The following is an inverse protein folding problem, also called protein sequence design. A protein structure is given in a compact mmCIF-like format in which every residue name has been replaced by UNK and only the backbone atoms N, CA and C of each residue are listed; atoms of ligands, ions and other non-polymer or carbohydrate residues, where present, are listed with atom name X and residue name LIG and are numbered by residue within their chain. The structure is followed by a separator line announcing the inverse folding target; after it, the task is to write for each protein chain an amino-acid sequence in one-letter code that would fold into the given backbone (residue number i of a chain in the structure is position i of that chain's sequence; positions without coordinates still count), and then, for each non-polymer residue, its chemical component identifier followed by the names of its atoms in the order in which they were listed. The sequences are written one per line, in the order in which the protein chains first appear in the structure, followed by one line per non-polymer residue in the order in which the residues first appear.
data_IF_024975944476
#
_entry.id   IF_024975944476
#
_cell.length_a   1.000
_cell.length_b   1.000
_cell.length_c   1.000
_cell.angle_alpha   90.00
_cell.angle_beta   90.00
_cell.angle_gamma   90.00
#
_symmetry.space_group_name_H-M   'P 1'
#
loop_
_entity.id
_entity.type
_entity.pdbx_description
1 polymer ?
#
# COMPACT_ATOMS: atom_id res chain seq x y z
N UNK A 1 22.34 -2.91 7.31
CA UNK A 1 20.90 -2.72 7.92
C UNK A 1 20.56 -1.59 7.70
N UNK A 2 20.98 -0.07 8.32
CA UNK A 2 20.19 0.95 8.04
C UNK A 2 20.03 1.61 6.06
N UNK A 3 21.16 1.30 5.72
CA UNK A 3 21.57 1.60 4.10
C UNK A 3 20.08 0.84 3.27
N UNK A 4 20.28 -0.82 3.87
CA UNK A 4 18.88 -1.51 3.04
C UNK A 4 17.66 -0.94 3.63
N UNK A 5 17.35 -0.59 4.65
CA UNK A 5 15.72 0.21 4.92
C UNK A 5 15.89 1.50 4.54
N UNK A 6 16.81 2.26 4.68
CA UNK A 6 16.32 3.64 3.93
C UNK A 6 16.37 3.33 2.54
N UNK A 7 17.44 2.79 1.57
CA UNK A 7 16.52 2.60 0.17
C UNK A 7 15.71 1.98 -0.03
N UNK A 8 14.75 1.41 0.79
CA UNK A 8 13.21 0.94 0.75
C UNK A 8 12.61 1.85 1.02
N UNK A 9 12.89 3.12 1.84
CA UNK A 9 11.65 3.94 1.75
C UNK A 9 12.02 4.96 1.05
N UNK A 10 13.31 5.28 0.50
CA UNK A 10 13.40 6.10 -1.05
C UNK A 10 12.22 5.03 -1.70
N UNK A 11 12.72 3.98 -2.34
CA UNK A 11 12.45 3.31 -3.52
C UNK A 11 10.34 3.69 -3.31
N UNK A 12 9.74 3.42 -1.98
CA UNK A 12 8.35 3.21 -2.13
C UNK A 12 7.98 4.62 -2.07
N UNK A 13 9.06 5.93 -1.97
CA UNK A 13 8.33 7.23 -1.98
C UNK A 13 8.71 7.44 -3.72
N UNK A 14 9.33 7.12 -4.34
CA UNK A 14 9.72 7.10 -5.97
C UNK A 14 8.64 6.91 -6.77
N UNK A 15 8.20 5.21 -6.14
CA UNK A 15 7.59 4.66 -6.86
C UNK A 15 5.86 5.09 -6.77
N UNK A 16 5.77 5.58 -5.39
CA UNK A 16 4.67 5.97 -5.33
C UNK A 16 3.99 7.15 -5.51
N UNK A 17 4.96 7.95 -5.63
CA UNK A 17 5.00 9.45 -6.31
C UNK A 17 4.92 9.02 -8.11
N UNK A 18 5.54 8.32 -8.64
CA UNK A 18 5.43 7.97 -9.98
C UNK A 18 3.82 6.98 -10.22
N UNK A 19 3.46 6.67 -9.39
CA UNK A 19 2.32 6.09 -9.72
C UNK A 19 1.16 7.01 -9.66
N UNK A 20 1.19 7.86 -8.66
CA UNK A 20 0.45 8.37 -8.40
C UNK A 20 0.09 10.18 -9.40
N UNK A 21 1.61 9.82 -10.12
CA UNK A 21 1.88 11.17 -11.75
C UNK A 21 1.12 10.74 -12.61
N UNK A 22 1.30 9.08 -12.69
CA UNK A 22 0.66 8.28 -13.84
C UNK A 22 -0.88 8.76 -13.73
N UNK A 23 -1.28 8.23 -12.90
CA UNK A 23 -2.81 8.18 -12.19
C UNK A 23 -2.95 10.19 -12.53
N UNK A 24 -2.37 10.78 -12.03
CA UNK A 24 -2.56 12.68 -12.18
C UNK A 24 -2.80 12.98 -13.53
N UNK A 25 -2.03 12.19 -14.40
CA UNK A 25 -1.80 12.63 -16.29
C UNK A 25 -3.08 12.17 -17.03
N UNK A 26 -3.19 11.00 -16.53
CA UNK A 26 -4.18 10.05 -17.34
C UNK A 26 -5.59 9.94 -16.90
N UNK A 27 -5.68 10.65 -15.97
CA UNK A 27 -6.95 10.29 -14.40
C UNK A 27 -8.23 10.12 -15.94
N UNK A 28 -8.60 11.40 -16.49
CA UNK A 28 -9.53 11.81 -17.36
C UNK A 28 -9.45 10.69 -18.56
N UNK A 29 -8.77 10.04 -18.72
CA UNK A 29 -8.33 9.22 -19.65
C UNK A 29 -8.72 7.61 -19.32
N UNK A 30 -8.68 7.27 -18.38
CA UNK A 30 -8.78 6.01 -17.65
C UNK A 30 -10.17 5.37 -17.64
N UNK A 31 -10.28 4.21 -17.86
CA UNK A 31 -11.68 3.21 -17.39
C UNK A 31 -12.00 3.24 -15.48
N UNK A 32 -13.20 3.75 -14.81
CA UNK A 32 -12.91 3.15 -13.21
C UNK A 32 -12.40 2.19 -12.86
N UNK A 33 -12.26 1.03 -13.85
CA UNK A 33 -11.34 -0.52 -13.50
C UNK A 33 -10.02 0.39 -13.10
N UNK A 34 -9.64 0.51 -14.54
CA UNK A 34 -8.10 1.10 -14.25
C UNK A 34 -7.62 2.27 -12.93
N UNK A 35 -8.62 3.00 -12.57
CA UNK A 35 -8.00 3.99 -11.98
C UNK A 35 -8.24 3.48 -10.22
N UNK A 36 -9.42 2.37 -10.07
CA UNK A 36 -9.86 1.93 -8.72
C UNK A 36 -8.32 0.59 -8.60
N UNK A 37 -7.94 0.20 -9.72
CA UNK A 37 -6.78 -0.63 -9.55
C UNK A 37 -5.31 0.22 -9.46
N UNK A 38 -5.35 1.48 -9.62
CA UNK A 38 -3.88 2.25 -9.65
C UNK A 38 -4.21 2.68 -8.13
N UNK A 39 -4.86 3.37 -7.65
CA UNK A 39 -5.64 3.14 -5.94
C UNK A 39 -4.83 1.99 -5.08
N UNK A 40 -4.50 1.06 -5.77
CA UNK A 40 -4.52 -0.28 -4.95
C UNK A 40 -3.09 -0.77 -5.26
N UNK A 41 -2.54 -0.06 -6.39
CA UNK A 41 -0.77 -0.20 -6.87
C UNK A 41 -0.12 0.20 -5.70
N UNK A 42 -0.34 1.74 -5.05
CA UNK A 42 0.98 1.66 -3.94
C UNK A 42 0.67 0.81 -3.06
N UNK A 43 -0.23 0.65 -2.07
CA UNK A 43 -0.12 -0.81 -1.66
C UNK A 43 0.52 -1.92 -1.54
N UNK A 44 0.25 -2.64 -3.29
CA UNK A 44 1.15 -3.69 -3.49
C UNK A 44 2.67 -3.33 -3.51
N UNK A 45 3.03 -1.98 -3.67
CA UNK A 45 4.17 -1.83 -3.91
C UNK A 45 4.73 -1.49 -2.57
N UNK A 46 3.87 -0.94 -1.22
CA UNK A 46 4.60 -1.10 -0.26
C UNK A 46 4.71 -2.78 0.36
N UNK A 47 4.01 -3.34 0.06
CA UNK A 47 4.01 -4.98 0.88
C UNK A 47 5.22 -5.75 0.06
N UNK A 48 5.78 -5.31 -1.23
CA UNK A 48 6.80 -6.32 -2.27
C UNK A 48 7.70 -5.56 -0.95
N UNK A 49 7.89 -4.12 -0.97
CA UNK A 49 9.03 -3.75 -0.48
C UNK A 49 9.32 -4.13 1.02
N UNK A 50 8.54 -4.11 1.72
CA UNK A 50 8.82 -4.49 2.90
C UNK A 50 9.03 -5.98 3.12
N UNK A 51 8.49 -6.90 2.33
CA UNK A 51 9.03 -8.16 1.96
C UNK A 51 10.42 -8.38 1.57
N UNK A 52 10.45 -7.79 0.17
CA UNK A 52 12.32 -7.56 0.21
C UNK A 52 12.74 -7.39 1.17
N UNK A 53 12.88 -5.93 1.84
CA UNK A 53 13.66 -6.24 2.82
C UNK A 53 13.81 -7.03 4.22
N UNK A 54 13.08 -7.79 4.20
CA UNK A 54 12.58 -8.81 5.71
C UNK A 54 13.36 -9.67 5.07
N UNK A 55 13.11 -10.17 3.62
CA UNK A 55 13.99 -11.41 3.16
C UNK A 55 15.33 -10.53 3.38
N UNK A 56 15.88 -9.42 2.96
CA UNK A 56 17.59 -9.81 3.35
C UNK A 56 18.00 -9.08 4.28
N UNK A 57 17.10 -8.77 5.62
CA UNK A 57 17.50 -8.40 6.71
C UNK A 57 17.09 -9.49 7.73
N UNK A 58 15.79 -10.11 7.33
CA UNK A 58 15.31 -11.06 8.43
C UNK A 58 15.03 -10.45 9.96
N UNK A 59 14.90 -9.40 9.92
CA UNK A 59 14.20 -8.49 10.87
C UNK A 59 12.53 -7.84 10.50
N UNK A 60 11.55 -7.64 11.46
CA UNK A 60 10.43 -6.99 11.25
C UNK A 60 11.11 -5.83 11.71
N UNK A 61 10.95 -4.82 10.74
CA UNK A 61 11.20 -3.48 11.49
C UNK A 61 10.15 -2.32 11.87
N UNK A 62 10.29 -2.12 12.92
CA UNK A 62 8.88 -0.87 13.71
C UNK A 62 8.76 0.09 12.72
N UNK A 63 9.09 0.33 11.87
CA UNK A 63 9.00 1.71 10.59
C UNK A 63 8.20 1.21 9.42
N UNK A 64 8.21 -0.11 9.43
CA UNK A 64 7.38 -0.53 8.31
C UNK A 64 5.97 0.39 8.16
N UNK A 65 5.30 0.55 9.20
CA UNK A 65 4.07 1.13 9.33
C UNK A 65 4.44 2.69 8.78
N UNK A 66 5.20 3.19 8.64
CA UNK A 66 5.82 4.69 8.00
C UNK A 66 5.44 4.54 6.22
N UNK A 67 5.47 3.23 5.72
CA UNK A 67 5.37 3.26 4.31
C UNK A 67 4.08 4.00 3.69
N UNK A 68 2.97 3.06 4.38
CA UNK A 68 1.85 3.58 4.52
C UNK A 68 1.73 4.83 4.56
N UNK A 69 1.97 5.52 5.54
CA UNK A 69 1.70 6.65 5.88
C UNK A 69 1.88 7.70 5.17
N UNK A 70 3.19 7.25 4.79
CA UNK A 70 3.57 7.97 3.32
C UNK A 70 3.01 7.95 2.14
N UNK A 71 2.49 6.93 1.87
CA UNK A 71 1.29 6.65 0.70
C UNK A 71 0.05 7.58 0.75
N UNK A 72 -0.19 7.39 1.99
CA UNK A 72 -1.76 8.84 2.51
C UNK A 72 -0.97 9.81 1.78
N UNK A 73 -0.07 10.36 2.19
CA UNK A 73 0.18 11.87 2.07
C UNK A 73 0.83 12.10 0.56
N UNK A 74 1.32 11.12 -0.15
CA UNK A 74 0.86 11.07 -1.70
C UNK A 74 -0.52 11.13 -1.86
N UNK A 75 -1.18 10.46 -1.66
CA UNK A 75 -2.54 9.93 -1.65
C UNK A 75 -3.14 11.46 -2.37
N UNK A 76 -3.22 12.01 -0.55
CA UNK A 76 -3.82 13.30 -0.37
C UNK A 76 -3.08 14.71 -1.00
N UNK A 77 -1.63 14.75 -1.72
CA UNK A 77 -1.56 16.05 -2.52
C UNK A 77 -2.04 15.30 -3.96
N UNK A 78 -1.74 14.09 -4.35
CA UNK A 78 -2.59 13.89 -5.54
C UNK A 78 -4.13 14.37 -5.95
N UNK A 79 -4.79 14.15 -4.90
CA UNK A 79 -6.23 14.26 -4.51
C UNK A 79 -6.44 15.90 -4.84
N UNK A 80 -5.51 16.33 -4.18
CA UNK A 80 -5.38 18.03 -4.20
C UNK A 80 -5.00 18.81 -5.72
N UNK A 81 -4.10 17.98 -6.50
CA UNK A 81 -3.59 18.16 -7.60
C UNK A 81 -5.01 18.08 -8.76
N UNK A 82 -5.27 16.84 -8.43
CA UNK A 82 -6.50 16.49 -9.55
C UNK A 82 -8.05 16.99 -9.45
N UNK A 83 -7.95 17.39 -8.55
CA UNK A 83 -9.20 18.27 -7.94
C UNK A 83 -8.91 19.77 -7.80
N UNK A 84 -7.98 20.26 -8.26
CA UNK A 84 -7.67 21.66 -8.45
C UNK A 84 -7.80 22.08 -10.29
N UNK A 85 -7.24 20.51 -10.78
CA UNK A 85 -6.88 20.74 -11.75
C UNK A 85 -8.28 20.44 -12.75
N UNK A 86 -9.41 20.20 -12.33
CA UNK A 86 -10.65 19.83 -12.87
C UNK A 86 -10.65 18.16 -13.28
N UNK A 87 -9.85 17.37 -13.43
CA UNK A 87 -9.31 16.24 -14.10
C UNK A 87 -10.61 15.26 -12.76
N UNK A 88 -10.51 15.44 -11.55
CA UNK A 88 -11.30 14.53 -10.65
C UNK A 88 -12.98 14.86 -11.07
N UNK A 89 -13.08 16.07 -11.41
CA UNK A 89 -14.96 16.37 -12.10
C UNK A 89 -14.89 15.81 -13.15
N UNK A 90 -13.93 15.75 -14.74
CA UNK A 90 -14.01 15.14 -15.72
C UNK A 90 -14.33 13.70 -15.87
N UNK A 91 -13.63 12.76 -14.45
CA UNK A 91 -13.95 11.39 -14.15
C UNK A 91 -15.28 11.27 -13.77
N UNK A 92 -15.27 12.00 -12.66
CA UNK A 92 -16.78 11.72 -11.83
C UNK A 92 -18.12 11.83 -12.83
N UNK A 93 -17.77 12.96 -13.94
CA UNK A 93 -18.76 13.51 -14.53
C UNK A 93 -19.18 12.16 -15.67
N UNK A 94 -17.64 11.18 -16.12
CA UNK A 94 -17.94 10.32 -17.19
C UNK A 94 -18.47 9.07 -16.82
N UNK A 95 -17.84 8.88 -15.14
CA UNK A 95 -18.50 7.68 -14.64
C UNK A 95 -19.42 7.44 -13.85
N UNK A 96 -19.66 8.88 -13.30
CA UNK A 96 -21.30 8.90 -12.41
C UNK A 96 -22.59 8.46 -13.16
N UNK A 97 -23.42 7.13 -13.50
CA UNK A 97 -24.46 6.62 -13.76
C UNK A 97 -25.12 6.24 -13.05
N UNK A 98 -26.34 6.51 -13.71
CA UNK A 98 -27.67 5.53 -13.17
C UNK A 98 -27.81 4.58 -13.90
N UNK A 99 -27.49 3.12 -13.96
CA UNK A 99 -28.41 1.95 -14.65
C UNK A 99 -29.10 1.24 -14.42
N UNK A 100 -30.48 1.32 -14.40
CA UNK A 100 -31.71 1.01 -13.85
C UNK A 100 -32.05 1.33 -12.34
N UNK A 101 -32.14 0.63 -11.57
CA UNK A 101 -31.87 0.33 -10.05
C UNK A 101 -30.18 0.76 -9.15
N UNK A 102 -29.35 0.53 -9.94
CA UNK A 102 -27.73 0.87 -9.34
C UNK A 102 -27.64 2.18 -10.05
N UNK A 103 -27.42 3.00 -9.15
CA UNK A 103 -26.22 4.15 -9.20
C UNK A 103 -24.88 3.96 -8.89
N UNK A 104 -23.83 4.06 -9.84
CA UNK A 104 -22.40 4.53 -9.63
C UNK A 104 -22.59 5.80 -8.96
N UNK A 105 -21.97 6.36 -7.91
CA UNK A 105 -21.54 7.96 -7.21
C UNK A 105 -20.11 7.51 -6.92
N UNK A 106 -19.87 8.83 -7.34
CA UNK A 106 -18.11 8.99 -7.33
C UNK A 106 -18.43 10.00 -6.37
N UNK A 107 -17.47 10.28 -5.32
CA UNK A 107 -17.00 11.13 -4.60
C UNK A 107 -17.13 13.01 -5.27
N UNK A 108 -17.26 13.50 -4.66
CA UNK A 108 -16.82 15.00 -4.91
C UNK A 108 -15.97 15.29 -5.21
N UNK A 109 -14.52 14.99 -4.21
CA UNK A 109 -13.42 15.22 -4.19
C UNK A 109 -12.57 13.63 -3.74
N UNK A 110 -11.63 13.56 -4.62
CA UNK A 110 -10.87 12.23 -3.69
C UNK A 110 -10.21 12.69 -2.98
N UNK A 111 -10.07 14.11 -1.88
CA UNK A 111 -9.82 14.17 -0.41
C UNK A 111 -11.11 14.25 0.11
N UNK A 112 -12.19 14.29 -0.08
CA UNK A 112 -13.53 14.31 0.72
C UNK A 112 -13.19 13.59 1.96
N UNK A 113 -13.61 13.78 3.33
CA UNK A 113 -13.12 13.82 4.79
C UNK A 113 -13.44 11.99 4.66
N UNK A 114 -14.87 11.45 4.30
CA UNK A 114 -15.29 10.20 4.14
C UNK A 114 -14.06 9.08 3.55
N UNK A 115 -13.80 10.03 2.38
CA UNK A 115 -12.66 9.40 1.36
C UNK A 115 -11.23 9.10 2.27
N UNK A 116 -10.93 10.24 2.89
CA UNK A 116 -9.40 10.02 3.36
C UNK A 116 -9.24 9.20 4.64
N UNK A 117 -10.48 9.37 5.46
CA UNK A 117 -10.78 8.36 6.34
C UNK A 117 -10.53 6.88 5.86
N UNK A 118 -11.38 6.22 4.65
CA UNK A 118 -11.50 5.09 3.99
C UNK A 118 -10.12 4.34 3.99
N UNK A 119 -9.27 5.64 2.95
CA UNK A 119 -8.01 5.65 2.65
C UNK A 119 -7.17 5.10 3.75
N UNK A 120 -7.28 6.27 4.86
CA UNK A 120 -6.25 5.99 6.14
C UNK A 120 -5.88 4.71 6.26
N UNK A 121 -7.72 4.00 6.98
CA UNK A 121 -7.93 2.94 7.34
C UNK A 121 -7.05 1.61 6.44
N UNK A 122 -7.63 2.01 5.19
CA UNK A 122 -6.88 0.38 4.61
C UNK A 122 -5.52 0.25 4.50
N UNK A 123 -5.00 1.83 4.40
CA UNK A 123 -3.76 2.16 4.24
C UNK A 123 -2.92 1.41 5.69
N UNK A 124 -3.36 1.88 7.13
CA UNK A 124 -2.94 0.98 8.19
C UNK A 124 -3.47 -0.19 8.36
N UNK A 125 -4.40 -0.90 8.26
CA UNK A 125 -4.44 -2.28 8.40
C UNK A 125 -4.28 -2.76 7.34
N UNK A 126 -3.49 -2.94 6.30
CA UNK A 126 -2.46 -3.22 4.89
C UNK A 126 -1.61 -3.36 5.85
N UNK A 127 -0.99 -2.43 6.53
CA UNK A 127 0.76 -2.31 7.08
C UNK A 127 0.50 -3.40 7.94
N UNK A 128 -0.46 -3.37 8.48
CA UNK A 128 -0.60 -3.90 9.95
C UNK A 128 -0.75 -5.65 9.33
N UNK A 129 -1.52 -5.80 8.39
CA UNK A 129 -1.42 -7.14 8.21
C UNK A 129 -0.09 -8.14 7.82
N UNK A 130 0.46 -7.31 6.52
CA UNK A 130 1.85 -7.61 6.33
C UNK A 130 2.92 -7.89 7.52
N UNK A 131 2.71 -6.75 8.42
CA UNK A 131 3.86 -7.09 9.29
C UNK A 131 3.24 -8.27 10.31
N UNK A 132 2.06 -8.08 10.17
CA UNK A 132 1.50 -9.59 11.12
C UNK A 132 1.94 -10.52 10.25
N UNK A 133 1.80 -10.92 8.87
CA UNK A 133 2.14 -12.21 8.43
C UNK A 133 3.43 -12.58 8.36
N UNK A 134 4.43 -11.29 8.09
CA UNK A 134 5.96 -11.76 8.49
C UNK A 134 6.80 -12.20 9.67
N UNK A 135 5.83 -11.54 10.69
CA UNK A 135 6.35 -11.70 12.35
C UNK A 135 5.61 -13.07 12.48
N UNK A 136 4.59 -13.40 12.14
CA UNK A 136 4.61 -14.91 11.94
C UNK A 136 5.20 -15.99 11.38
N UNK A 137 5.39 -15.82 10.35
CA UNK A 137 6.73 -16.26 9.16
C UNK A 137 7.72 -16.75 10.08
N UNK A 138 8.48 -15.66 10.54
CA UNK A 138 10.00 -15.86 11.18
C UNK A 138 9.75 -16.70 12.70
N UNK A 139 8.64 -16.54 13.30
CA UNK A 139 8.47 -17.37 14.54
C UNK A 139 8.60 -18.57 14.30
N UNK A 140 8.02 -19.35 13.22
CA UNK A 140 7.51 -20.48 12.89
C UNK A 140 9.21 -21.32 12.05
N UNK A 141 9.85 -20.32 11.16
CA UNK A 141 11.31 -20.64 11.38
C UNK A 141 12.09 -20.58 12.15
N UNK A 142 12.24 -20.15 13.52
CA UNK A 142 12.99 -20.02 14.44
C UNK A 142 12.45 -21.34 15.18
N UNK A 143 11.22 -21.59 15.59
CA UNK A 143 10.98 -22.85 16.28
C UNK A 143 11.05 -24.31 15.35
N UNK A 144 10.97 -23.91 14.05
CA UNK A 144 11.68 -25.65 13.16
C UNK A 144 13.05 -25.55 13.59
N UNK A 145 14.07 -24.38 13.49
CA UNK A 145 15.39 -24.37 14.08
C UNK A 145 15.77 -24.80 15.41
N UNK A 146 14.99 -24.56 16.28
CA UNK A 146 14.72 -25.11 17.57
C UNK A 146 14.75 -26.64 17.74
N UNK A 147 13.68 -26.66 17.45
CA UNK A 147 13.03 -28.84 17.28
C UNK A 147 14.01 -29.38 16.78
N UNK A 148 14.74 -28.88 15.27
CA UNK A 148 15.60 -29.86 14.39
C UNK A 148 17.36 -30.06 15.54
N UNK A 149 17.53 -28.91 16.11
CA UNK A 149 18.68 -28.69 17.11
C UNK A 149 18.70 -29.33 18.20
N UNK A 150 17.16 -29.74 19.09
CA UNK A 150 17.14 -30.27 20.22
C UNK A 150 16.34 -31.94 20.08
N UNK A 151 16.20 -31.82 18.62
CA UNK A 151 16.34 -33.52 18.06
C UNK A 151 17.84 -34.19 18.05
N UNK A 152 18.62 -33.22 17.56
CA UNK A 152 19.98 -33.96 17.41
C UNK A 152 20.65 -33.92 18.45
N UNK A 153 20.59 -33.45 19.74
CA UNK A 153 20.81 -33.30 21.15
C UNK A 153 20.78 -34.64 21.62
N UNK A 154 19.11 -35.13 21.77
CA UNK A 154 18.61 -36.56 21.59
C UNK A 154 19.57 -37.59 21.51
N UNK A 155 19.85 -37.23 20.08
CA UNK A 155 20.64 -38.53 19.25
C UNK A 155 22.12 -39.05 19.37
N UNK A 156 22.83 -38.06 20.75
CA UNK A 156 23.65 -38.38 21.12
C UNK A 156 24.44 -38.87 22.41
N UNK A 157 23.27 -38.67 23.28
CA UNK A 157 22.72 -39.34 24.46
C UNK A 157 22.52 -40.65 24.30
#
# INVERSE_FOLDING_TARGET
MENVTKNTYIKAIILNCLVFLILGIFLDKMSLAFVLIMLVIPLIINAVLIKKEFDATHIVNKYHYLLPLISFLTYIIFGNIVKNNGKWDVFKNAYSKDVGQMSVKIANSPVDVSQLIFSLIMYVAIGYLLTKIMTSTNKNSKNKVRNKNASRSKSFE
#
